data_IF_181361668513
#
_entry.id   IF_181361668513
#
_cell.length_a   1.000
_cell.length_b   1.000
_cell.length_c   1.000
_cell.angle_alpha   90.00
_cell.angle_beta   90.00
_cell.angle_gamma   90.00
#
_symmetry.space_group_name_H-M   'P 1'
#
loop_
_entity.id
_entity.type
_entity.pdbx_description
1 polymer ?
#
# COMPACT_ATOMS: atom_id res chain seq x y z
N UNK A 1 15.14 -7.68 2.78
CA UNK A 1 14.65 -8.52 3.75
C UNK A 1 13.85 -7.66 4.67
N UNK A 2 14.78 -6.48 5.51
CA UNK A 2 14.12 -5.69 6.44
C UNK A 2 12.69 -5.04 5.51
N UNK A 3 12.91 -4.75 4.69
CA UNK A 3 11.72 -3.83 4.13
C UNK A 3 10.45 -4.44 3.68
N UNK A 4 10.51 -6.24 3.81
CA UNK A 4 9.87 -6.88 3.14
C UNK A 4 8.83 -6.88 4.99
N UNK A 5 9.67 -7.28 5.82
CA UNK A 5 9.33 -7.24 7.40
C UNK A 5 8.58 -6.16 7.72
N UNK A 6 8.76 -5.15 7.33
CA UNK A 6 8.55 -3.92 7.24
C UNK A 6 6.89 -3.65 7.03
N UNK A 7 7.07 -3.98 5.78
CA UNK A 7 5.79 -3.64 4.65
C UNK A 7 4.41 -4.98 5.58
N UNK A 8 4.54 -6.00 5.92
CA UNK A 8 4.61 -7.23 6.65
C UNK A 8 3.67 -6.55 7.83
N UNK A 9 4.63 -6.05 9.09
CA UNK A 9 3.91 -5.61 10.42
C UNK A 9 3.54 -4.37 9.51
N UNK A 10 3.51 -3.62 8.86
CA UNK A 10 2.22 -2.46 8.50
C UNK A 10 0.91 -3.06 8.41
N UNK A 11 0.75 -4.18 7.39
CA UNK A 11 -0.46 -4.41 6.93
C UNK A 11 -1.22 -5.27 8.47
N UNK A 12 -0.33 -5.25 9.29
CA UNK A 12 -0.97 -6.36 10.54
C UNK A 12 -1.15 -5.64 11.51
N UNK A 13 -0.63 -4.17 11.47
CA UNK A 13 -0.78 -2.35 12.06
C UNK A 13 -2.27 -2.48 11.62
N UNK A 14 -2.40 -2.06 10.45
CA UNK A 14 -3.44 -1.56 9.91
C UNK A 14 -4.82 -2.46 10.20
N UNK A 15 -5.02 -3.79 9.90
CA UNK A 15 -5.94 -4.55 10.43
C UNK A 15 -5.93 -4.74 12.21
N UNK A 16 -4.96 -4.34 12.80
CA UNK A 16 -5.38 -4.42 14.36
C UNK A 16 -5.83 -2.77 14.62
N UNK A 17 -5.05 -1.85 13.86
CA UNK A 17 -6.13 -0.50 14.44
C UNK A 17 -7.69 -0.37 13.66
N UNK A 18 -7.83 -0.76 12.40
CA UNK A 18 -9.66 -1.42 12.26
C UNK A 18 -10.27 -2.20 13.39
N UNK A 19 -9.65 -3.31 13.63
CA UNK A 19 -10.08 -4.16 14.84
C UNK A 19 -10.61 -3.18 16.03
N UNK A 20 -9.38 -2.35 16.54
CA UNK A 20 -9.90 -1.52 17.78
C UNK A 20 -10.58 -0.61 17.63
N UNK A 21 -10.83 0.45 15.82
CA UNK A 21 -11.79 1.08 16.10
C UNK A 21 -13.17 0.66 15.94
N UNK A 22 -13.51 -0.59 15.35
CA UNK A 22 -14.62 -1.34 15.69
C UNK A 22 -15.29 -1.77 16.91
N UNK A 23 -14.52 -1.89 17.76
CA UNK A 23 -14.23 -2.30 19.17
C UNK A 23 -14.32 -1.03 20.50
N UNK A 24 -14.60 0.22 19.94
CA UNK A 24 -14.82 1.42 20.47
C UNK A 24 -16.05 2.30 20.41
N UNK A 25 -16.70 2.44 21.24
CA UNK A 25 -17.98 3.65 21.00
C UNK A 25 -17.54 4.93 21.42
N UNK A 26 -16.57 5.50 20.92
CA UNK A 26 -15.94 6.97 20.60
C UNK A 26 -15.97 7.53 19.77
N UNK A 27 -16.35 8.18 18.99
CA UNK A 27 -16.51 9.03 17.87
C UNK A 27 -14.70 9.96 17.74
N UNK A 28 -14.87 10.47 18.93
CA UNK A 28 -13.58 11.21 18.43
C UNK A 28 -12.24 10.05 18.44
N UNK A 29 -12.28 8.86 19.18
CA UNK A 29 -11.53 8.00 18.68
C UNK A 29 -11.18 7.20 17.48
N UNK A 30 -12.91 6.38 17.26
CA UNK A 30 -13.07 6.39 15.85
C UNK A 30 -12.54 7.26 14.81
N UNK A 31 -12.77 8.27 14.80
CA UNK A 31 -11.72 9.32 13.90
C UNK A 31 -10.23 9.00 14.49
N UNK A 32 -9.49 9.60 15.25
CA UNK A 32 -8.25 9.49 15.49
C UNK A 32 -7.70 7.97 14.93
N UNK A 33 -8.09 6.82 15.01
CA UNK A 33 -7.75 5.94 14.29
C UNK A 33 -8.16 5.80 13.05
N UNK A 34 -9.20 6.22 12.28
CA UNK A 34 -9.05 6.18 11.22
C UNK A 34 -8.43 7.30 10.19
N UNK A 35 -7.84 8.23 11.00
CA UNK A 35 -6.77 8.92 10.15
C UNK A 35 -5.58 8.18 10.51
N UNK A 36 -4.73 7.55 11.57
CA UNK A 36 -3.84 6.33 11.33
C UNK A 36 -3.61 5.20 10.12
N UNK A 37 -5.17 5.09 10.14
CA UNK A 37 -5.09 4.02 8.62
C UNK A 37 -4.12 4.48 7.48
N UNK A 38 -3.46 6.05 7.64
CA UNK A 38 -2.93 7.01 6.33
C UNK A 38 -1.17 6.31 6.68
N UNK A 39 -1.07 5.79 8.08
CA UNK A 39 0.24 5.58 8.17
C UNK A 39 0.65 4.34 7.37
N UNK A 40 -0.05 3.13 7.53
CA UNK A 40 0.46 2.00 7.01
C UNK A 40 -0.14 2.37 5.03
N UNK A 41 -0.71 2.80 4.89
CA UNK A 41 -1.66 3.81 3.39
C UNK A 41 -0.21 4.33 2.78
N UNK A 42 -0.06 5.23 3.42
CA UNK A 42 1.21 5.82 2.94
C UNK A 42 2.55 5.60 2.74
N UNK A 43 3.12 4.58 3.68
CA UNK A 43 3.99 3.64 4.04
C UNK A 43 4.58 2.61 3.18
N UNK A 44 3.36 1.71 2.80
CA UNK A 44 3.17 0.18 1.91
C UNK A 44 3.87 0.55 0.80
N UNK A 45 3.28 1.56 -0.03
CA UNK A 45 3.49 1.83 -0.70
C UNK A 45 5.36 2.43 -1.50
N UNK A 46 5.20 3.49 -0.41
CA UNK A 46 6.61 3.84 -0.57
C UNK A 46 7.88 2.68 -0.27
N UNK A 47 7.15 1.74 0.89
CA UNK A 47 8.70 0.81 1.10
C UNK A 47 8.48 -0.08 -0.21
N UNK A 48 7.23 -0.19 -1.19
CA UNK A 48 7.25 -1.07 -1.81
C UNK A 48 8.28 -0.97 -3.21
N UNK A 49 8.63 0.97 -3.19
CA UNK A 49 9.69 1.47 -4.26
C UNK A 49 10.81 1.05 -3.66
N UNK A 50 11.18 0.85 -2.09
CA UNK A 50 12.68 -0.08 -1.60
C UNK A 50 13.16 -1.11 -2.31
N UNK A 51 11.91 -1.87 -1.89
CA UNK A 51 11.68 -3.22 -2.57
C UNK A 51 12.51 -3.54 -4.15
N UNK A 52 11.47 -2.61 -4.58
CA UNK A 52 11.39 -3.04 -5.95
C UNK A 52 12.99 -2.07 -7.08
N UNK A 53 13.61 -1.61 -5.89
CA UNK A 53 14.65 -1.01 -5.97
C UNK A 53 15.87 -2.38 -5.74
N UNK A 54 15.76 -2.64 -4.71
CA UNK A 54 16.21 -3.81 -4.32
C UNK A 54 16.39 -5.04 -5.17
N UNK A 55 15.14 -5.68 -5.90
CA UNK A 55 15.07 -6.48 -6.56
C UNK A 55 16.70 -7.35 -7.57
N UNK A 56 16.76 -8.10 -7.40
CA UNK A 56 18.18 -8.47 -8.50
C UNK A 56 19.32 -8.28 -8.11
N UNK A 57 19.63 -7.25 -7.29
CA UNK A 57 20.98 -7.05 -6.61
C UNK A 57 21.31 -7.80 -5.01
N UNK A 58 22.93 -8.18 -5.35
CA UNK A 58 23.12 -8.61 -4.36
C UNK A 58 23.06 -8.23 -2.72
N UNK A 59 23.36 -9.02 -1.94
CA UNK A 59 23.39 -8.64 -0.23
C UNK A 59 23.74 -7.59 0.02
N UNK A 60 25.16 -6.95 -0.36
CA UNK A 60 25.70 -5.75 -0.49
C UNK A 60 25.43 -4.50 -0.78
N UNK A 61 23.46 -4.63 -1.59
CA UNK A 61 23.37 -3.67 -2.23
C UNK A 61 22.84 -3.07 -1.33
N UNK A 62 23.45 -1.29 -1.33
CA UNK A 62 22.44 -0.20 -0.85
C UNK A 62 21.69 1.11 -1.96
N UNK A 63 21.00 0.87 -1.46
CA UNK A 63 19.83 2.25 -2.08
C UNK A 63 20.79 2.99 -2.32
N UNK A 64 19.83 4.03 -3.56
CA UNK A 64 20.02 4.84 -3.66
C UNK A 64 20.00 6.19 -2.96
N UNK A 65 20.67 7.27 -2.57
CA UNK A 65 20.42 8.15 -1.73
C UNK A 65 19.05 9.03 -1.34
N UNK A 66 18.38 9.40 -2.98
CA UNK A 66 17.64 9.71 -3.80
C UNK A 66 16.45 9.02 -3.01
N UNK A 67 16.41 7.53 -2.66
CA UNK A 67 15.40 6.96 -2.12
C UNK A 67 14.63 7.25 -0.52
N UNK A 68 15.63 8.06 0.16
CA UNK A 68 15.52 8.53 1.23
C UNK A 68 14.65 9.96 1.29
N UNK A 69 14.65 10.87 0.20
CA UNK A 69 14.10 11.79 -0.39
C UNK A 69 12.61 11.63 -0.15
N UNK A 70 12.07 10.12 -0.46
CA UNK A 70 10.27 9.76 -0.28
C UNK A 70 10.15 9.67 0.95
N UNK A 71 10.67 9.92 2.14
CA UNK A 71 10.38 10.26 3.09
C UNK A 71 9.80 11.13 3.54
N UNK A 72 10.48 12.71 3.07
CA UNK A 72 9.80 13.48 3.19
C UNK A 72 8.23 14.26 3.06
N UNK A 73 7.93 13.46 1.57
CA UNK A 73 6.45 13.84 0.80
C UNK A 73 5.12 13.02 1.53
N UNK A 74 6.31 11.61 1.92
CA UNK A 74 5.07 10.94 2.81
C UNK A 74 5.07 11.25 4.04
N UNK A 75 5.55 11.59 5.03
CA UNK A 75 5.71 12.60 6.51
C UNK A 75 4.75 13.47 6.44
N UNK A 76 4.82 14.24 5.06
CA UNK A 76 4.12 15.95 5.15
C UNK A 76 2.49 15.19 4.40
N UNK A 77 2.25 14.47 3.71
CA UNK A 77 1.15 13.72 3.75
C UNK A 77 0.25 13.48 4.58
N UNK A 78 1.07 12.92 5.46
CA UNK A 78 0.39 11.87 7.16
C UNK A 78 0.18 12.93 8.14
N UNK A 79 1.20 13.91 8.19
CA UNK A 79 0.76 14.92 9.04
C UNK A 79 -0.31 15.79 8.47
N UNK A 80 -0.44 16.12 7.18
CA UNK A 80 -1.72 16.58 6.77
C UNK A 80 -3.06 16.03 6.96
N UNK A 81 -2.83 14.60 6.67
CA UNK A 81 -3.83 13.87 7.09
C UNK A 81 -4.62 13.70 9.14
N UNK A 82 -3.29 13.67 9.45
CA UNK A 82 -3.17 13.35 11.68
C UNK A 82 -3.81 15.07 11.78
N UNK A 83 -3.48 16.23 10.65
CA UNK A 83 -3.90 17.22 11.24
C UNK A 83 -4.97 17.83 10.82
N UNK A 84 -6.04 17.30 9.94
CA UNK A 84 -6.95 17.24 9.05
C UNK A 84 -8.48 18.44 10.39
N UNK A 85 -8.32 17.93 11.23
CA UNK A 85 -9.50 18.89 12.37
C UNK A 85 -9.08 19.79 12.40
N UNK A 86 -8.13 20.60 11.85
CA UNK A 86 -7.75 21.77 12.42
C UNK A 86 -7.70 23.00 10.91
N UNK A 87 -7.68 22.22 9.58
CA UNK A 87 -8.15 22.57 8.61
C UNK A 87 -8.96 22.15 7.59
N UNK A 88 -9.52 20.98 7.48
CA UNK A 88 -11.00 19.91 6.86
C UNK A 88 -10.40 20.36 5.41
N UNK A 89 -8.91 20.02 4.94
CA UNK A 89 -8.27 20.26 3.57
C UNK A 89 -8.30 18.75 3.19
N UNK A 90 -8.08 17.93 3.89
CA UNK A 90 -8.19 16.36 3.52
C UNK A 90 -9.49 15.74 3.38
N UNK A 91 -10.61 16.11 4.43
CA UNK A 91 -11.60 15.63 4.86
C UNK A 91 -12.44 16.98 5.53
N UNK A 92 -13.68 17.13 4.42
CA UNK A 92 -14.68 18.38 5.25
C UNK A 92 -15.54 17.46 5.65
N UNK A 93 -16.10 17.76 6.87
CA UNK A 93 -17.48 17.58 7.41
C UNK A 93 -18.53 18.52 7.11
N UNK A 94 -19.68 18.21 6.51
CA UNK A 94 -20.74 19.33 6.08
C UNK A 94 -22.03 19.24 7.54
N UNK A 95 -21.83 17.98 8.05
CA UNK A 95 -22.91 17.87 9.10
C UNK A 95 -22.01 19.28 10.44
N UNK A 96 -20.78 19.35 10.60
CA UNK A 96 -20.58 20.11 11.98
C UNK A 96 -19.69 19.20 12.53
N UNK A 97 -20.39 17.85 12.75
CA UNK A 97 -19.92 16.81 13.53
C UNK A 97 -18.67 15.98 12.69
N UNK A 98 -17.33 16.02 13.25
CA UNK A 98 -16.16 15.44 13.14
C UNK A 98 -16.44 14.19 13.14
N UNK A 99 -16.82 13.31 12.49
CA UNK A 99 -17.20 11.90 11.94
C UNK A 99 -16.45 11.04 11.02
N UNK A 100 -16.06 9.84 10.74
CA UNK A 100 -15.80 9.29 9.63
C UNK A 100 -17.24 8.65 9.44
N UNK A 101 -18.06 8.73 9.36
CA UNK A 101 -19.35 8.35 8.94
C UNK A 101 -20.59 9.19 7.74
N UNK A 102 -19.66 10.72 7.96
CA UNK A 102 -20.10 11.85 7.52
C UNK A 102 -19.50 12.66 6.99
N UNK A 103 -18.49 12.51 6.05
CA UNK A 103 -17.67 13.73 5.09
C UNK A 103 -17.48 13.45 3.65
N UNK A 104 -16.46 14.34 3.58
CA UNK A 104 -16.39 14.61 1.93
C UNK A 104 -15.26 15.12 1.73
N UNK A 105 -14.38 14.62 0.36
CA UNK A 105 -12.81 13.91 0.04
C UNK A 105 -12.76 15.30 -0.77
N UNK A 106 -11.43 16.62 0.29
CA UNK A 106 -11.22 17.64 -0.44
C UNK A 106 -9.89 17.15 -1.30
N UNK A 107 -9.12 18.67 -1.49
CA UNK A 107 -7.85 18.40 -2.28
C UNK A 107 -6.62 17.80 -1.95
N UNK A 108 -7.19 18.31 -0.69
CA UNK A 108 -5.62 17.38 0.29
C UNK A 108 -5.91 15.41 0.10
N UNK A 109 -6.93 15.03 0.15
CA UNK A 109 -7.42 13.09 -0.38
C UNK A 109 -6.68 13.35 -1.59
N UNK A 110 -7.11 13.96 -2.46
CA UNK A 110 -6.57 13.71 -4.09
C UNK A 110 -4.88 13.72 -4.42
N UNK A 111 -3.79 14.57 -3.33
CA UNK A 111 -2.66 14.71 -3.28
C UNK A 111 -2.07 13.10 -2.55
N UNK A 112 -2.59 12.92 -1.77
CA UNK A 112 -2.65 11.53 -0.48
C UNK A 112 -2.69 10.37 -1.93
N UNK A 113 -3.52 10.23 -2.41
CA UNK A 113 -3.74 9.24 -3.44
C UNK A 113 -3.09 8.96 -4.91
N UNK A 114 -2.65 10.64 -5.17
CA UNK A 114 -1.86 10.61 -6.10
C UNK A 114 0.21 10.50 -5.91
N UNK A 115 -0.10 10.70 -4.70
CA UNK A 115 1.75 10.22 -4.24
C UNK A 115 1.26 8.60 -4.11
N UNK A 116 0.40 7.79 -3.58
CA UNK A 116 0.46 6.23 -3.52
C UNK A 116 0.35 5.81 -4.80
N UNK A 117 -0.54 6.23 -5.79
CA UNK A 117 -0.27 5.36 -6.86
C UNK A 117 0.65 5.98 -7.78
N UNK A 118 1.65 7.02 -7.68
CA UNK A 118 2.92 7.32 -8.01
C UNK A 118 3.65 6.39 -7.55
N UNK A 119 3.56 6.27 -6.22
CA UNK A 119 4.92 5.06 -5.62
C UNK A 119 4.40 3.78 -5.97
N UNK A 120 3.17 3.21 -5.79
CA UNK A 120 2.73 1.89 -6.44
C UNK A 120 3.53 2.11 -7.91
N UNK A 121 3.04 2.74 -9.06
CA UNK A 121 3.05 2.70 -10.57
C UNK A 121 4.36 2.50 -10.51
N UNK A 122 5.56 3.39 -9.90
CA UNK A 122 6.91 3.12 -9.63
C UNK A 122 8.19 1.98 -8.95
N UNK A 123 7.17 1.70 -8.06
CA UNK A 123 7.71 0.32 -7.93
C UNK A 123 7.07 -0.95 -8.93
N UNK A 124 6.00 -1.05 -9.80
CA UNK A 124 5.21 -1.40 -10.34
C UNK A 124 6.43 -1.99 -12.02
N UNK A 125 6.82 -0.25 -12.19
CA UNK A 125 7.40 0.20 -13.63
C UNK A 125 8.93 -0.96 -13.26
N UNK A 126 9.89 -0.71 -12.19
CA UNK A 126 10.93 -1.12 -11.29
C UNK A 126 10.83 -2.62 -11.35
N UNK A 127 10.12 -3.06 -11.07
CA UNK A 127 9.71 -4.71 -10.83
C UNK A 127 10.02 -5.47 -11.94
N UNK A 128 9.17 -4.86 -12.74
CA UNK A 128 9.02 -5.12 -14.95
C UNK A 128 10.10 -4.86 -15.27
N UNK A 129 10.99 -4.06 -14.88
CA UNK A 129 12.49 -3.74 -15.84
C UNK A 129 13.31 -4.73 -14.86
N UNK A 130 13.67 -5.05 -13.88
CA UNK A 130 14.28 -5.39 -12.81
C UNK A 130 14.12 -6.95 -12.97
N UNK A 131 12.99 -7.55 -13.30
CA UNK A 131 12.87 -8.82 -14.44
C UNK A 131 14.03 -9.69 -14.64
N UNK A 132 14.54 -10.46 -13.97
CA UNK A 132 15.84 -11.18 -15.05
C UNK A 132 15.35 -12.77 -15.51
N UNK A 133 13.78 -13.42 -15.02
CA UNK A 133 13.81 -14.29 -15.64
C UNK A 133 13.51 -14.22 -17.49
N UNK A 134 14.59 -15.15 -17.82
CA UNK A 134 15.16 -14.99 -19.32
C UNK A 134 13.58 -15.70 -19.89
N UNK A 135 13.26 -16.97 -19.68
CA UNK A 135 12.67 -17.75 -20.12
C UNK A 135 10.84 -17.42 -20.32
N UNK A 136 10.49 -16.53 -19.43
CA UNK A 136 9.03 -16.09 -20.14
C UNK A 136 8.55 -14.44 -19.87
N UNK A 137 8.39 -13.93 -21.25
CA UNK A 137 7.63 -12.88 -21.72
C UNK A 137 6.43 -12.50 -20.33
N UNK A 138 5.67 -13.73 -20.81
CA UNK A 138 4.27 -13.80 -19.81
C UNK A 138 4.45 -13.50 -18.45
N UNK A 139 5.42 -14.55 -17.97
CA UNK A 139 5.14 -14.16 -16.50
C UNK A 139 5.90 -12.53 -16.14
N UNK A 140 6.40 -12.14 -16.49
CA UNK A 140 6.74 -10.38 -16.41
C UNK A 140 5.86 -9.95 -16.19
N UNK A 141 4.69 -9.98 -16.76
CA UNK A 141 2.99 -9.03 -16.57
C UNK A 141 2.22 -9.68 -15.58
N UNK A 142 2.54 -10.88 -15.05
CA UNK A 142 1.84 -11.20 -14.07
C UNK A 142 1.63 -10.67 -12.81
N UNK A 143 2.62 -9.86 -12.32
CA UNK A 143 2.00 -8.88 -11.12
C UNK A 143 1.37 -7.69 -11.70
N UNK A 144 1.19 -7.35 -12.93
CA UNK A 144 0.25 -6.40 -13.49
C UNK A 144 -1.06 -6.73 -12.98
N UNK A 145 -1.70 -8.01 -13.28
CA UNK A 145 -2.97 -8.41 -12.84
C UNK A 145 -3.53 -8.28 -11.78
N UNK A 146 -3.11 -8.49 -9.92
CA UNK A 146 -3.50 -7.71 -8.84
C UNK A 146 -3.23 -6.25 -8.84
N UNK A 147 -2.78 -5.77 -9.47
CA UNK A 147 -2.16 -4.04 -9.66
C UNK A 147 -3.37 -3.73 -10.49
N UNK A 148 -3.68 -4.06 -11.61
CA UNK A 148 -4.91 -3.42 -12.31
C UNK A 148 -6.24 -3.90 -11.60
N UNK A 149 -6.37 -5.18 -10.73
CA UNK A 149 -7.77 -5.52 -9.57
C UNK A 149 -7.89 -4.46 -8.61
N UNK A 150 -6.36 -3.87 -8.22
CA UNK A 150 -6.35 -3.25 -7.13
C UNK A 150 -7.01 -1.75 -7.63
N UNK A 151 -6.69 -0.97 -8.78
CA UNK A 151 -7.27 -0.19 -9.11
C UNK A 151 -8.67 -0.03 -9.40
N UNK A 152 -8.63 -1.07 -10.41
CA UNK A 152 -10.61 -1.67 -10.40
C UNK A 152 -11.36 -1.77 -8.95
N UNK A 153 -10.58 -2.49 -7.83
CA UNK A 153 -11.60 -2.27 -6.86
C UNK A 153 -11.38 -1.06 -6.01
N UNK A 154 -10.57 -0.10 -5.87
CA UNK A 154 -10.60 1.32 -5.53
C UNK A 154 -11.69 2.10 -6.72
N UNK A 155 -11.90 2.10 -7.54
CA UNK A 155 -12.65 2.88 -8.53
C UNK A 155 -13.70 2.32 -8.60
N UNK A 156 -14.03 1.24 -8.54
CA UNK A 156 -15.35 0.33 -8.01
C UNK A 156 -15.97 0.94 -6.62
N UNK A 157 -15.00 0.83 -5.94
CA UNK A 157 -15.83 1.41 -4.14
C UNK A 157 -15.85 2.71 -4.05
N UNK A 158 -14.63 3.66 -5.03
CA UNK A 158 -15.43 4.83 -4.94
C UNK A 158 -16.61 5.37 -5.61
N UNK A 159 -17.12 4.94 -6.72
CA UNK A 159 -18.27 4.98 -7.23
C UNK A 159 -19.14 3.90 -6.47
N UNK A 160 -19.42 3.60 -5.29
CA UNK A 160 -20.24 2.62 -4.59
C UNK A 160 -21.15 1.53 -4.79
N UNK A 161 -20.02 0.93 -6.02
CA UNK A 161 -21.14 -0.79 -7.02
C UNK A 161 -21.26 -1.47 -5.67
N UNK A 162 -22.68 -1.59 -5.69
CA UNK A 162 -23.18 -2.60 -4.93
C UNK A 162 -22.87 -4.06 -4.30
N UNK A 163 -22.10 -4.58 -5.56
CA UNK A 163 -21.47 -5.66 -5.87
C UNK A 163 -20.24 -5.66 -4.57
N UNK A 164 -19.50 -4.59 -4.94
CA UNK A 164 -17.80 -4.14 -4.29
C UNK A 164 -17.93 -4.11 -2.72
N UNK A 165 -19.38 -3.57 -1.91
CA UNK A 165 -19.60 -3.83 -1.13
C UNK A 165 -19.84 -5.26 -0.50
N UNK A 166 -21.24 -5.88 -1.36
CA UNK A 166 -21.58 -7.28 -0.84
C UNK A 166 -20.25 -8.55 -0.69
N UNK A 167 -19.33 -8.35 -2.03
CA UNK A 167 -18.40 -9.21 -1.59
C UNK A 167 -17.22 -8.94 -1.33
N UNK A 168 -16.56 -7.48 -1.13
CA UNK A 168 -15.80 -7.55 -0.56
C UNK A 168 -15.63 -7.14 1.04
N UNK A 169 -16.67 -6.94 1.51
CA UNK A 169 -17.20 -6.24 2.89
C UNK A 169 -16.42 -5.27 3.88
N UNK A 170 -15.12 -5.33 3.39
CA UNK A 170 -14.16 -3.82 3.89
C UNK A 170 -12.86 -3.86 2.56
N UNK A 171 -12.70 -2.08 2.79
CA UNK A 171 -11.52 -1.90 2.02
C UNK A 171 -10.53 -2.82 2.57
N UNK A 172 -10.24 -2.53 3.71
CA UNK A 172 -8.92 -2.68 4.33
C UNK A 172 -8.44 -4.10 4.35
N UNK A 173 -9.16 -4.67 4.32
CA UNK A 173 -9.10 -6.31 4.66
C UNK A 173 -8.65 -6.61 2.84
N UNK A 174 -9.32 -5.97 2.01
CA UNK A 174 -9.36 -6.10 0.36
C UNK A 174 -7.94 -6.03 0.54
N UNK A 175 -7.56 -4.66 0.30
CA UNK A 175 -6.55 -4.18 0.24
C UNK A 175 -5.29 -5.04 0.47
N UNK A 176 -5.11 -5.20 2.29
CA UNK A 176 -4.14 -6.29 2.97
C UNK A 176 -3.93 -7.48 1.76
N UNK A 177 -5.31 -8.26 1.29
CA UNK A 177 -5.12 -9.50 0.71
C UNK A 177 -4.30 -8.90 -0.70
N UNK A 178 -4.97 -7.99 -1.30
CA UNK A 178 -4.41 -7.07 -2.55
C UNK A 178 -2.81 -7.38 -3.19
N UNK A 179 -2.10 -6.30 -1.66
CA UNK A 179 -0.52 -6.05 -1.41
C UNK A 179 0.04 -7.65 -0.92
N UNK A 180 -0.89 -8.47 -0.31
CA UNK A 180 -0.46 -10.03 0.15
C UNK A 180 -0.15 -10.89 -1.62
N UNK A 181 -1.49 -10.80 -2.22
CA UNK A 181 -1.22 -11.37 -3.33
C UNK A 181 -0.22 -11.03 -4.41
N UNK A 182 0.11 -9.54 -4.63
CA UNK A 182 1.45 -8.74 -5.24
C UNK A 182 2.76 -9.37 -4.21
N UNK A 183 2.99 -9.47 -3.43
CA UNK A 183 3.79 -9.96 -2.82
C UNK A 183 4.70 -11.29 -3.09
N UNK A 184 2.95 -12.28 -3.08
CA UNK A 184 3.59 -13.54 -3.55
C UNK A 184 3.79 -13.74 -5.24
N UNK A 185 2.72 -13.17 -6.28
CA UNK A 185 3.12 -13.24 -7.34
C UNK A 185 4.67 -12.80 -7.45
N UNK A 186 4.94 -11.54 -6.69
CA UNK A 186 6.66 -11.29 -6.98
C UNK A 186 7.74 -12.23 -6.29
N UNK A 187 7.06 -13.44 -5.48
CA UNK A 187 8.21 -14.17 -5.12
C UNK A 187 8.43 -15.22 -5.34
N UNK A 188 6.72 -16.25 -6.31
CA UNK A 188 7.09 -16.79 -7.24
C UNK A 188 7.60 -16.90 -8.60
N UNK A 189 7.26 -15.38 -9.16
CA UNK A 189 7.73 -15.20 -10.25
C UNK A 189 9.61 -14.85 -10.20
N UNK A 190 10.00 -14.83 -9.45
CA UNK A 190 11.59 -14.61 -8.84
C UNK A 190 11.80 -13.46 -8.89
N UNK A 191 10.66 -12.57 -8.76
CA UNK A 191 11.49 -10.86 -8.96
C UNK A 191 12.07 -10.49 -7.49
N UNK A 192 11.59 -11.44 -6.54
CA UNK A 192 12.18 -11.57 -4.62
C UNK A 192 12.51 -12.65 -4.74
N UNK A 193 13.97 -12.68 -4.51
CA UNK A 193 14.92 -13.79 -3.92
C UNK A 193 14.36 -14.07 -2.79
N UNK A 194 13.70 -15.53 -2.55
CA UNK A 194 13.53 -15.94 -0.95
C UNK A 194 14.85 -16.91 -1.03
N UNK A 195 15.92 -16.21 -0.27
CA UNK A 195 16.65 -17.28 0.29
C UNK A 195 16.68 -18.50 0.90
N UNK A 196 15.76 -18.79 0.73
CA UNK A 196 15.03 -20.06 1.22
C UNK A 196 15.87 -21.54 -0.30
N UNK A 197 17.02 -21.27 0.04
CA UNK A 197 17.90 -22.78 -0.27
C UNK A 197 17.40 -23.71 -1.62
N UNK A 198 16.87 -23.04 -2.64
CA UNK A 198 16.47 -23.60 -3.86
C UNK A 198 17.90 -23.53 -4.57
N UNK A 199 19.17 -22.74 -4.27
CA UNK A 199 19.76 -22.96 -5.66
C UNK A 199 20.82 -24.12 -5.13
N UNK A 200 20.60 -25.07 -3.50
CA UNK A 200 21.38 -25.97 -3.91
C UNK A 200 20.68 -27.28 -4.93
N UNK A 201 19.62 -27.62 -5.00
CA UNK A 201 18.74 -28.59 -5.73
C UNK A 201 18.75 -28.53 -7.51
N UNK A 202 19.15 -27.44 -7.70
CA UNK A 202 19.35 -27.32 -9.38
C UNK A 202 20.97 -27.48 -9.93
N UNK A 203 21.45 -27.34 -9.10
CA UNK A 203 23.15 -27.35 -9.68
C UNK A 203 23.50 -29.21 -9.60
N UNK A 204 23.16 -29.95 -9.63
CA UNK A 204 22.96 -31.36 -9.93
C UNK A 204 22.54 -32.18 -10.86
#
# INVERSE_FOLDING_TARGET
>A
RHYMLAISALMVLWILLRSIKFSIDNIDAERLLWYSYYFPMLFIPMLSVFVSQSLGKGEDFRLPRWTKLLYLPTLLLLLLVLTNDLHQQVFSFPSGILSDREYRYEVGFFFVLGWEALCAGFAFLSMVKNCRIPHSRRIRWLPLVPFVLSLAYVYAYAKNVYWVWVLAGDMTVSQCLIIASILECCIQCGLIHSNLGYDELFEA
#
